data_IF_776030650226
#
_entry.id   IF_776030650226
#
_cell.length_a   1.000
_cell.length_b   1.000
_cell.length_c   1.000
_cell.angle_alpha   90.00
_cell.angle_beta   90.00
_cell.angle_gamma   90.00
#
_symmetry.space_group_name_H-M   'P 1'
#
loop_
_entity.id
_entity.type
_entity.pdbx_description
1 polymer ?
#
# COMPACT_ATOMS: atom_id res chain seq x y z
N UNK A 1 -10.50 3.66 -19.99
CA UNK A 1 -10.32 2.36 -19.98
C UNK A 1 -9.83 1.64 -18.10
N UNK A 2 -10.27 0.92 -17.38
CA UNK A 2 -10.09 0.64 -16.60
C UNK A 2 -8.96 0.69 -16.08
N UNK A 3 -8.34 0.95 -14.60
CA UNK A 3 -7.29 1.25 -14.12
C UNK A 3 -6.66 0.13 -13.80
N UNK A 4 -5.94 -0.32 -14.03
CA UNK A 4 -5.08 -1.64 -14.10
C UNK A 4 -3.64 -1.66 -13.20
N UNK A 5 -3.56 -2.29 -12.23
CA UNK A 5 -1.79 -1.87 -11.32
C UNK A 5 -1.32 -3.26 -11.25
N UNK A 6 0.30 -3.31 -11.44
CA UNK A 6 1.34 -4.50 -11.48
C UNK A 6 0.88 -5.05 -10.07
N UNK A 7 0.16 -6.09 -9.60
CA UNK A 7 0.55 -7.10 -8.33
C UNK A 7 1.24 -8.19 -8.13
N UNK A 8 1.99 -8.05 -7.37
CA UNK A 8 3.29 -9.20 -7.31
C UNK A 8 2.69 -9.89 -6.15
N UNK A 9 1.60 -10.43 -5.59
CA UNK A 9 0.99 -10.73 -4.95
C UNK A 9 0.15 -10.43 -3.80
N UNK A 10 -0.99 -11.77 -3.34
CA UNK A 10 -2.38 -10.78 -2.63
C UNK A 10 -2.15 -12.24 -1.68
N UNK A 11 -2.02 -11.57 -0.16
CA UNK A 11 -1.49 -12.64 0.66
C UNK A 11 -3.29 -12.55 1.90
N UNK A 12 -4.03 -13.75 1.94
CA UNK A 12 -5.11 -13.74 2.66
C UNK A 12 -4.86 -14.12 3.76
N UNK A 13 -5.89 -13.33 4.48
CA UNK A 13 -5.98 -13.92 6.51
C UNK A 13 -5.04 -13.83 6.79
N UNK A 14 -4.26 -12.36 6.92
CA UNK A 14 -3.60 -12.25 7.55
C UNK A 14 -4.07 -11.25 9.22
N UNK A 15 -3.40 -11.84 10.35
CA UNK A 15 -4.24 -11.68 11.91
C UNK A 15 -3.43 -10.69 12.32
N UNK A 16 -3.57 -9.47 12.30
CA UNK A 16 -2.93 -8.12 13.34
C UNK A 16 -1.59 -8.39 12.70
N UNK A 17 -1.14 -8.54 11.38
CA UNK A 17 0.35 -8.25 11.16
C UNK A 17 0.36 -7.17 10.27
N UNK A 18 -0.86 -7.14 8.99
CA UNK A 18 -0.82 -6.28 7.55
C UNK A 18 -2.19 -5.20 8.29
N UNK A 19 -2.21 -5.66 9.38
CA UNK A 19 -3.64 -4.67 10.04
C UNK A 19 -4.47 -4.57 11.20
N UNK A 20 -5.29 -4.20 11.68
CA UNK A 20 -6.63 -4.90 12.70
C UNK A 20 -7.49 -5.97 12.07
N UNK A 21 -7.74 -6.78 13.22
CA UNK A 21 -8.39 -7.82 12.23
C UNK A 21 -8.09 -8.95 11.31
N UNK A 22 -8.68 -9.55 10.88
CA UNK A 22 -8.45 -10.26 9.23
C UNK A 22 -8.39 -9.55 8.12
N UNK A 23 -7.09 -9.28 7.76
CA UNK A 23 -6.96 -8.57 6.32
C UNK A 23 -5.90 -9.50 5.35
N UNK A 24 -6.29 -8.78 4.34
CA UNK A 24 -6.17 -9.21 2.58
C UNK A 24 -4.45 -8.03 2.53
N UNK A 25 -3.28 -8.53 2.68
CA UNK A 25 -2.73 -7.71 2.18
C UNK A 25 -2.34 -7.87 0.55
N UNK A 26 -2.33 -6.75 -0.08
CA UNK A 26 -2.27 -6.46 -1.47
C UNK A 26 -1.01 -6.27 -2.37
N UNK A 27 -0.19 -6.56 -2.48
CA UNK A 27 1.37 -6.39 -2.62
C UNK A 27 1.38 -5.73 -4.08
N UNK A 28 1.72 -4.48 -4.22
CA UNK A 28 2.04 -3.68 -5.22
C UNK A 28 3.77 -3.67 -5.92
N UNK A 29 3.71 -3.84 -7.03
CA UNK A 29 5.18 -3.39 -7.90
C UNK A 29 5.62 -1.90 -8.22
N UNK A 30 6.19 -1.60 -8.15
CA UNK A 30 7.44 -0.49 -7.50
C UNK A 30 7.24 -0.10 -6.77
N UNK A 31 8.36 0.68 -6.15
CA UNK A 31 8.94 1.59 -5.04
C UNK A 31 9.80 2.94 -5.60
N UNK A 32 9.81 3.89 -4.70
CA UNK A 32 10.35 5.12 -4.72
C UNK A 32 11.30 4.81 -4.29
N UNK A 33 11.66 3.94 -3.12
CA UNK A 33 13.18 3.55 -2.58
C UNK A 33 13.41 2.64 -3.04
N UNK A 34 15.16 2.19 -2.54
CA UNK A 34 15.90 0.98 -2.93
C UNK A 34 16.34 0.60 -1.52
N UNK A 35 15.76 0.47 -0.53
CA UNK A 35 16.09 -0.39 0.97
C UNK A 35 17.21 -1.22 0.69
N UNK A 36 17.98 -1.34 1.45
CA UNK A 36 19.09 -2.72 1.68
C UNK A 36 18.25 -3.26 2.16
N UNK A 37 17.26 -3.44 3.07
CA UNK A 37 17.08 -4.72 3.66
C UNK A 37 15.73 -4.77 3.52
N UNK A 38 14.92 -4.51 1.52
CA UNK A 38 13.70 -4.48 1.34
C UNK A 38 13.27 -6.08 1.99
N UNK A 39 11.64 -5.85 2.22
CA UNK A 39 11.42 -7.40 2.45
C UNK A 39 10.55 -7.87 1.08
N UNK A 40 10.28 -6.96 -0.08
CA UNK A 40 9.90 -7.30 -1.31
C UNK A 40 10.82 -7.09 -2.51
N UNK A 41 12.12 -7.63 -2.19
CA UNK A 41 12.60 -7.06 -3.59
C UNK A 41 12.08 -6.97 -5.10
N UNK A 42 11.50 -8.13 -5.24
CA UNK A 42 10.16 -8.69 -6.46
C UNK A 42 9.40 -7.10 -7.00
N UNK A 43 9.43 -6.13 -5.62
CA UNK A 43 8.64 -4.87 -6.00
C UNK A 43 9.61 -3.93 -7.08
N UNK A 44 10.89 -4.23 -6.79
CA UNK A 44 11.71 -3.42 -7.73
C UNK A 44 11.98 -3.40 -8.58
N UNK A 45 12.13 -2.03 -9.46
CA UNK A 45 12.26 -1.98 -11.37
C UNK A 45 12.97 -2.96 -11.73
N UNK A 46 12.76 -3.88 -12.89
CA UNK A 46 13.69 -4.35 -13.20
C UNK A 46 13.43 -6.06 -13.15
N UNK A 47 12.43 -6.40 -11.74
CA UNK A 47 11.97 -7.80 -12.19
C UNK A 47 10.28 -7.74 -12.38
N UNK A 48 10.30 -7.82 -13.87
CA UNK A 48 8.79 -8.43 -14.52
C UNK A 48 7.64 -9.37 -14.01
N UNK A 49 7.81 -9.79 -12.20
CA UNK A 49 7.21 -10.84 -11.51
C UNK A 49 6.35 -10.07 -11.30
N UNK A 50 4.84 -9.44 -11.86
CA UNK A 50 3.38 -9.60 -11.26
C UNK A 50 2.47 -9.62 -12.51
N UNK A 51 1.52 -9.68 -12.47
CA UNK A 51 -0.06 -9.57 -13.04
C UNK A 51 -0.46 -8.52 -12.27
N UNK A 52 -0.82 -7.65 -13.98
CA UNK A 52 -2.05 -6.94 -14.21
C UNK A 52 -3.26 -7.14 -13.99
N UNK A 53 -3.92 -6.08 -12.73
CA UNK A 53 -5.31 -6.78 -12.10
C UNK A 53 -6.18 -5.13 -12.07
N UNK A 54 -7.39 -5.05 -12.56
CA UNK A 54 -8.74 -4.25 -12.07
C UNK A 54 -8.70 -4.20 -11.03
N UNK A 55 -9.14 -2.94 -10.68
CA UNK A 55 -10.21 -2.88 -9.21
C UNK A 55 -11.10 -3.85 -9.51
N UNK A 56 -11.83 -4.23 -10.14
CA UNK A 56 -13.01 -4.99 -10.12
C UNK A 56 -12.73 -6.76 -10.11
N UNK A 57 -11.42 -6.85 -11.04
CA UNK A 57 -10.96 -8.09 -11.10
C UNK A 57 -10.26 -7.94 -9.37
N UNK A 58 -9.50 -7.41 -8.77
CA UNK A 58 -9.59 -7.68 -7.62
C UNK A 58 -10.52 -7.98 -6.15
N UNK A 59 -11.85 -7.12 -6.63
CA UNK A 59 -12.55 -7.50 -5.72
C UNK A 59 -13.40 -8.66 -5.97
N UNK A 60 -13.16 -8.85 -7.08
CA UNK A 60 -13.70 -10.71 -7.36
C UNK A 60 -13.38 -12.03 -6.63
N UNK A 61 -11.82 -11.80 -6.59
CA UNK A 61 -10.89 -12.62 -5.65
C UNK A 61 -10.75 -12.27 -4.37
N UNK A 62 -10.96 -11.04 -3.69
CA UNK A 62 -10.72 -10.79 -1.97
C UNK A 62 -12.44 -10.82 -1.45
N UNK A 63 -13.79 -10.94 -2.45
CA UNK A 63 -14.84 -10.95 -1.98
C UNK A 63 -15.34 -11.88 -0.97
N UNK A 64 -14.25 -13.24 -0.94
CA UNK A 64 -14.60 -14.66 -0.34
C UNK A 64 -14.46 -14.03 1.10
N UNK A 65 -13.56 -13.22 1.31
CA UNK A 65 -12.80 -12.86 2.46
C UNK A 65 -13.81 -12.21 3.10
N UNK A 66 -15.09 -11.72 2.89
CA UNK A 66 -16.01 -10.72 3.30
C UNK A 66 -16.29 -10.84 4.96
N UNK A 67 -17.16 -12.23 4.64
CA UNK A 67 -17.69 -12.50 6.54
C UNK A 67 -16.44 -12.60 7.62
N UNK A 68 -15.36 -12.46 6.93
CA UNK A 68 -13.72 -12.41 7.82
C UNK A 68 -13.50 -10.88 8.15
N UNK A 69 -13.96 -10.41 7.55
CA UNK A 69 -13.66 -8.59 7.58
C UNK A 69 -14.96 -7.89 8.06
N UNK A 70 -15.94 -8.57 8.11
CA UNK A 70 -17.18 -8.08 8.87
C UNK A 70 -16.95 -8.18 10.41
N UNK A 71 -16.72 -9.82 10.76
CA UNK A 71 -16.72 -9.98 12.25
C UNK A 71 -15.52 -9.86 12.51
N UNK A 72 -14.29 -9.36 11.96
CA UNK A 72 -13.15 -8.61 13.14
C UNK A 72 -12.75 -7.48 12.48
N UNK A 73 -13.61 -6.47 11.99
CA UNK A 73 -13.66 -5.19 11.55
C UNK A 73 -12.29 -5.08 10.63
N UNK A 74 -11.91 -5.77 9.98
CA UNK A 74 -10.91 -5.68 8.89
C UNK A 74 -11.10 -5.10 7.27
N UNK A 75 -10.10 -5.90 6.64
CA UNK A 75 -10.48 -5.61 5.17
C UNK A 75 -9.21 -5.71 4.52
N UNK A 76 -8.52 -4.47 3.71
CA UNK A 76 -7.79 -4.64 2.67
C UNK A 76 -6.63 -3.70 2.88
N UNK A 77 -5.57 -4.48 2.97
CA UNK A 77 -3.84 -3.73 3.26
C UNK A 77 -2.99 -3.14 2.11
N UNK A 78 -3.23 -2.42 1.31
CA UNK A 78 -2.25 -2.10 0.34
C UNK A 78 -1.25 -1.67 0.48
N UNK A 79 -0.08 -2.48 0.07
CA UNK A 79 1.30 -2.85 0.14
C UNK A 79 2.83 -3.14 -0.45
N UNK A 80 3.50 -3.23 -0.35
CA UNK A 80 4.30 -4.35 -1.10
C UNK A 80 5.63 -3.58 -1.37
N UNK A 81 5.79 -2.64 -2.88
CA UNK A 81 6.99 -1.34 -3.00
C UNK A 81 5.77 -0.35 -2.35
N UNK A 82 5.74 1.12 -2.89
CA UNK A 82 5.13 1.77 -2.65
C UNK A 82 3.64 1.75 -2.93
N UNK A 83 2.82 1.82 -2.43
CA UNK A 83 1.15 1.46 -2.82
C UNK A 83 0.53 3.37 -3.32
N UNK A 84 1.23 4.17 -2.53
CA UNK A 84 0.83 5.37 -2.96
C UNK A 84 0.94 5.65 -4.56
N UNK A 85 2.08 5.50 -4.95
CA UNK A 85 1.96 5.11 -6.58
C UNK A 85 0.74 4.59 -7.84
N UNK A 86 0.23 4.54 -7.14
CA UNK A 86 -1.05 3.56 -7.39
C UNK A 86 -2.38 3.90 -7.04
N UNK A 87 -2.56 5.34 -6.10
CA UNK A 87 -3.40 6.18 -6.06
C UNK A 87 -4.87 6.29 -6.93
N UNK A 88 -4.81 6.17 -8.19
CA UNK A 88 -5.65 6.00 -8.75
C UNK A 88 -6.64 4.58 -8.74
N UNK A 89 -5.68 3.61 -8.75
CA UNK A 89 -6.23 2.49 -8.66
C UNK A 89 -7.56 2.05 -6.82
N UNK A 90 -6.29 2.64 -6.18
CA UNK A 90 -6.72 2.64 -4.83
C UNK A 90 -8.08 2.86 -4.52
N UNK A 91 -8.23 4.43 -5.13
CA UNK A 91 -9.79 5.45 -4.79
C UNK A 91 -10.56 4.72 -5.86
N UNK A 92 -10.32 3.73 -7.22
CA UNK A 92 -11.20 3.02 -7.76
C UNK A 92 -11.74 1.99 -6.86
N UNK A 93 -10.86 1.33 -6.48
CA UNK A 93 -11.48 -0.03 -5.83
C UNK A 93 -12.34 0.52 -4.62
N UNK A 94 -11.75 1.39 -3.93
CA UNK A 94 -12.46 1.82 -2.27
C UNK A 94 -14.04 2.42 -2.73
N UNK A 95 -14.37 2.71 -3.86
CA UNK A 95 -15.78 3.38 -4.51
C UNK A 95 -16.31 1.83 -4.90
N UNK A 96 -15.63 0.97 -4.71
CA UNK A 96 -16.90 -0.41 -5.59
C UNK A 96 -16.53 -1.82 -4.46
N UNK A 97 -15.36 -1.71 -3.08
CA UNK A 97 -16.10 -2.36 -2.27
C UNK A 97 -16.54 -2.03 -1.15
N UNK A 98 -17.30 -3.05 -0.26
CA UNK A 98 -17.92 -2.92 0.42
C UNK A 98 -17.68 -1.54 1.43
N UNK A 99 -19.05 -0.89 1.77
CA UNK A 99 -18.65 0.38 2.68
C UNK A 99 -18.12 -0.11 4.28
N UNK A 100 -17.99 -1.20 4.16
CA UNK A 100 -17.43 -1.54 5.84
C UNK A 100 -16.31 -1.96 5.81
N UNK A 101 -15.68 -2.68 4.74
CA UNK A 101 -14.38 -3.17 4.65
C UNK A 101 -13.57 -1.78 4.91
N UNK A 102 -12.24 -1.86 6.07
CA UNK A 102 -11.25 -1.33 6.10
C UNK A 102 -10.14 -0.96 5.03
N UNK A 103 -10.18 0.17 4.84
CA UNK A 103 -8.87 0.49 3.66
C UNK A 103 -7.87 1.12 4.23
N UNK A 104 -6.35 -0.04 4.02
CA UNK A 104 -5.27 0.66 5.29
C UNK A 104 -4.44 0.37 4.03
N UNK A 105 -3.46 1.19 4.40
CA UNK A 105 -2.24 1.45 3.42
C UNK A 105 -0.77 1.18 4.70
N UNK A 106 0.61 0.57 4.01
CA UNK A 106 1.89 0.87 4.12
C UNK A 106 2.60 1.55 3.35
N UNK A 107 3.00 2.31 3.88
CA UNK A 107 3.99 3.36 3.01
C UNK A 107 4.91 4.32 3.64
N UNK A 108 6.21 4.03 2.84
CA UNK A 108 6.97 4.91 3.23
C UNK A 108 7.18 6.04 3.69
N UNK A 109 6.01 7.19 2.97
CA UNK A 109 5.87 8.20 2.65
C UNK A 109 6.61 9.07 1.47
N UNK A 110 7.85 8.44 1.02
CA UNK A 110 8.55 8.86 0.07
C UNK A 110 8.18 9.23 -1.24
N UNK A 111 7.01 10.09 -1.34
CA UNK A 111 6.23 10.05 -2.36
C UNK A 111 5.98 11.63 -2.42
N UNK A 112 5.90 12.76 -3.91
CA UNK A 112 5.29 13.93 -3.77
C UNK A 112 3.42 13.93 -2.65
N UNK A 113 3.80 15.05 -2.42
CA UNK A 113 2.75 15.30 -1.16
C UNK A 113 1.35 14.92 -2.15
N UNK A 114 1.14 15.32 -3.36
CA UNK A 114 0.11 15.41 -4.05
C UNK A 114 -0.71 14.12 -3.76
N UNK A 115 -0.37 12.70 -3.87
CA UNK A 115 -0.43 11.57 -3.49
C UNK A 115 -1.07 11.72 -2.57
N UNK A 116 -0.22 11.70 -1.23
CA UNK A 116 -0.94 11.96 0.10
C UNK A 116 -1.84 12.69 0.40
N UNK A 117 -2.23 14.36 0.06
CA UNK A 117 -3.14 14.70 -0.33
C UNK A 117 -4.81 13.88 -0.92
N UNK A 118 -3.83 13.21 -1.96
CA UNK A 118 -5.11 12.30 -2.62
C UNK A 118 -5.81 11.49 -1.86
N UNK A 119 -5.08 11.02 -1.43
CA UNK A 119 -5.36 9.59 -0.23
C UNK A 119 -5.92 9.89 0.81
N UNK A 120 -5.67 10.99 1.12
CA UNK A 120 -6.46 11.37 3.04
C UNK A 120 -7.68 10.94 2.95
N UNK A 121 -8.88 11.20 2.45
CA UNK A 121 -10.13 10.58 2.62
C UNK A 121 -10.25 9.63 2.15
N UNK A 122 -9.35 8.56 1.32
CA UNK A 122 -9.15 7.09 0.66
C UNK A 122 -9.02 5.84 1.76
N UNK A 123 -8.20 6.60 2.41
CA UNK A 123 -7.80 5.15 3.35
C UNK A 123 -7.87 5.86 4.63
N UNK A 124 -8.48 4.67 5.52
CA UNK A 124 -9.38 4.97 7.15
C UNK A 124 -8.11 4.33 8.02
N UNK A 125 -6.97 4.00 7.37
CA UNK A 125 -5.86 3.35 8.49
C UNK A 125 -4.66 3.66 7.39
N UNK A 126 -3.58 4.17 8.02
CA UNK A 126 -1.77 4.44 7.67
C UNK A 126 -1.27 3.38 8.79
N UNK A 127 -0.21 2.37 8.06
CA UNK A 127 0.72 2.22 8.96
C UNK A 127 2.21 3.10 8.05
N UNK A 128 2.68 3.61 9.08
CA UNK A 128 3.85 4.75 8.20
C UNK A 128 5.64 3.94 8.68
N UNK A 129 6.22 3.77 7.81
CA UNK A 129 7.45 2.86 7.49
C UNK A 129 8.20 3.98 7.78
N UNK A 130 8.95 4.75 8.59
CA UNK A 130 9.67 6.02 8.92
C UNK A 130 11.04 4.96 9.20
N UNK A 131 11.68 4.99 8.05
CA UNK A 131 13.25 4.18 8.12
C UNK A 131 14.03 4.95 8.87
N UNK A 132 14.46 6.36 8.87
CA UNK A 132 15.40 7.03 9.40
C UNK A 132 14.70 8.43 9.96
N UNK A 133 14.92 9.01 10.99
CA UNK A 133 14.65 10.62 10.96
C UNK A 133 15.91 11.13 11.19
N UNK A 134 17.16 10.80 11.27
CA UNK A 134 18.74 11.07 10.84
C UNK A 134 18.55 10.97 9.12
N UNK A 135 18.89 12.45 8.34
CA UNK A 135 19.10 11.90 6.45
C UNK A 135 19.96 10.89 6.19
N UNK A 136 21.78 11.75 6.91
CA UNK A 136 22.32 10.59 6.36
C UNK A 136 22.42 9.07 6.58
N UNK A 137 21.46 8.48 7.66
CA UNK A 137 21.46 6.93 7.59
C UNK A 137 20.50 6.98 6.73
N UNK A 138 19.15 7.76 6.70
CA UNK A 138 18.57 7.40 5.96
C UNK A 138 18.61 7.31 4.30
N UNK A 139 19.37 8.28 3.82
CA UNK A 139 19.82 8.17 2.37
C UNK A 139 20.87 6.75 2.21
N UNK A 140 21.32 6.43 3.00
CA UNK A 140 22.61 5.53 2.98
C UNK A 140 21.87 3.92 3.10
N UNK A 141 20.91 3.83 3.89
CA UNK A 141 19.73 2.85 3.41
C UNK A 141 19.07 2.57 2.42
N UNK A 142 18.60 3.74 2.24
CA UNK A 142 16.94 4.05 1.16
C UNK A 142 17.28 4.37 -0.42
N UNK A 143 18.85 5.17 -0.39
CA UNK A 143 19.50 6.11 -1.85
C UNK A 143 18.14 6.89 -1.98
N UNK A 144 17.30 7.66 -1.08
CA UNK A 144 16.82 8.66 -0.40
C UNK A 144 17.14 9.98 0.17
N UNK A 145 16.75 11.38 -0.36
CA UNK A 145 16.56 12.05 1.34
C UNK A 145 15.09 11.92 2.03
N UNK A 146 15.40 12.15 3.29
CA UNK A 146 13.60 12.02 4.14
C UNK A 146 13.33 13.19 4.08
N UNK A 147 13.45 14.35 3.53
CA UNK A 147 12.89 15.34 3.69
C UNK A 147 11.45 15.25 3.28
N UNK A 148 10.95 14.53 2.34
CA UNK A 148 9.79 14.27 1.27
C UNK A 148 8.54 13.76 2.55
N UNK A 149 9.16 12.85 3.32
CA UNK A 149 8.86 11.64 4.64
C UNK A 149 8.39 12.46 5.35
N UNK A 150 9.21 13.73 5.93
CA UNK A 150 8.98 14.62 7.25
C UNK A 150 7.84 15.59 6.63
N UNK A 151 7.97 16.15 5.46
CA UNK A 151 6.68 17.16 4.66
C UNK A 151 5.39 16.43 5.14
N UNK A 152 5.23 15.25 4.63
CA UNK A 152 4.15 14.26 4.47
C UNK A 152 3.67 13.74 5.98
N UNK A 153 4.61 13.83 6.53
CA UNK A 153 4.12 13.25 8.28
C UNK A 153 3.79 14.69 9.07
N UNK A 154 4.02 15.49 8.59
CA UNK A 154 3.81 16.94 8.89
C UNK A 154 2.38 17.11 8.47
N UNK A 155 1.61 17.07 7.40
CA UNK A 155 0.45 17.14 6.84
C UNK A 155 -0.46 16.10 7.20
N UNK A 156 -0.46 14.88 7.25
CA UNK A 156 -1.03 13.78 8.47
C UNK A 156 -1.44 13.90 9.93
#
# INVERSE_FOLDING_TARGET
>A
MPTAAPIIGIVRHSINVDGEGVCTLVAFHSCTLKCKYCLNPHSLSGVEKYKKITPEALLERVKVDDLYFQATNGGITFGGGEPMLRAEFIEEFKRICPSNWRISIETALNVEQSFVRRMFNVIDHYYIDIKDINNTIYESYTGKSNQQVIENLKFL
#
